data_IF_325488981627
#
_entry.id   IF_325488981627
#
_cell.length_a   1.000
_cell.length_b   1.000
_cell.length_c   1.000
_cell.angle_alpha   90.00
_cell.angle_beta   90.00
_cell.angle_gamma   90.00
#
_symmetry.space_group_name_H-M   'P 1'
#
loop_
_entity.id
_entity.type
_entity.pdbx_description
1 polymer ?
#
# COMPACT_ATOMS: atom_id res chain seq x y z
N UNK A 1 -22.74 -2.94 7.43
CA UNK A 1 -22.15 -1.71 6.95
C UNK A 1 -22.11 -1.15 5.36
N UNK A 2 -22.87 -0.25 5.09
CA UNK A 2 -22.53 -0.20 3.15
C UNK A 2 -21.30 1.16 3.01
N UNK A 3 -20.78 0.50 1.97
CA UNK A 3 -19.29 0.95 1.66
C UNK A 3 -20.36 2.65 1.28
N UNK A 4 -19.26 3.88 0.95
CA UNK A 4 -19.47 5.12 0.51
C UNK A 4 -19.62 4.96 -0.56
N UNK A 5 -19.77 5.71 -1.84
CA UNK A 5 -20.00 5.48 -3.56
C UNK A 5 -18.62 5.83 -3.30
N UNK A 6 -17.78 6.72 -3.26
CA UNK A 6 -16.56 6.94 -4.03
C UNK A 6 -15.75 5.73 -4.03
N UNK A 7 -16.05 4.75 -3.17
CA UNK A 7 -15.16 3.42 -2.87
C UNK A 7 -15.83 2.31 -3.37
N UNK A 8 -17.20 2.56 -4.35
CA UNK A 8 -17.54 1.50 -4.80
C UNK A 8 -17.14 0.24 -5.87
N UNK A 9 -16.75 -0.12 -5.98
CA UNK A 9 -16.23 -0.91 -7.07
C UNK A 9 -17.55 -1.82 -8.14
N UNK A 10 -17.30 -2.12 -9.34
CA UNK A 10 -17.78 -3.39 -9.63
C UNK A 10 -18.06 -4.55 -9.26
N UNK A 11 -19.46 -5.03 -9.00
CA UNK A 11 -19.45 -6.70 -8.24
C UNK A 11 -19.07 -7.25 -9.36
N UNK A 12 -18.93 -8.57 -8.78
CA UNK A 12 -18.84 -10.06 -9.53
C UNK A 12 -19.33 -9.75 -10.65
N UNK A 13 -21.17 -10.14 -10.40
CA UNK A 13 -22.07 -9.77 -11.93
C UNK A 13 -22.16 -8.52 -12.60
N UNK A 14 -21.43 -7.80 -12.26
CA UNK A 14 -21.28 -6.51 -13.12
C UNK A 14 -20.16 -6.84 -14.01
N UNK A 15 -19.12 -7.21 -13.65
CA UNK A 15 -17.83 -7.25 -14.42
C UNK A 15 -18.78 -8.58 -15.40
N UNK A 16 -19.07 -9.69 -14.70
CA UNK A 16 -19.64 -10.72 -16.13
C UNK A 16 -20.49 -9.93 -17.08
N UNK A 17 -21.03 -8.99 -16.66
CA UNK A 17 -21.83 -8.37 -18.07
C UNK A 17 -21.11 -7.75 -18.84
N UNK A 18 -20.17 -7.47 -18.82
CA UNK A 18 -18.84 -6.65 -19.40
C UNK A 18 -18.51 -8.03 -20.84
N UNK A 19 -17.64 -7.39 -21.95
CA UNK A 19 -17.14 -8.89 -23.02
C UNK A 19 -15.96 -8.86 -22.15
N UNK A 20 -16.02 -10.34 -21.50
CA UNK A 20 -15.20 -11.54 -21.18
C UNK A 20 -13.91 -12.19 -22.08
N UNK A 21 -13.02 -11.62 -21.79
CA UNK A 21 -11.75 -11.81 -22.78
C UNK A 21 -11.20 -13.40 -21.72
N UNK A 22 -11.30 -14.59 -21.99
CA UNK A 22 -10.14 -15.88 -21.46
C UNK A 22 -8.23 -15.56 -21.74
N UNK A 23 -8.02 -15.29 -20.22
CA UNK A 23 -6.41 -15.97 -20.26
C UNK A 23 -6.06 -16.96 -19.83
N UNK A 24 -4.97 -18.04 -20.19
CA UNK A 24 -4.75 -19.01 -19.18
C UNK A 24 -3.13 -19.02 -19.29
N UNK A 25 -2.53 -18.08 -19.41
CA UNK A 25 -1.45 -18.03 -19.28
C UNK A 25 -0.56 -16.55 -18.57
N UNK A 26 0.33 -16.49 -17.91
CA UNK A 26 0.89 -15.33 -16.73
C UNK A 26 1.56 -14.07 -17.65
N UNK A 27 2.11 -14.63 -18.41
CA UNK A 27 3.27 -13.66 -19.70
C UNK A 27 2.07 -13.04 -20.25
N UNK A 28 2.34 -11.66 -20.35
CA UNK A 28 1.83 -10.64 -21.15
C UNK A 28 0.75 -10.15 -20.01
N UNK A 29 0.40 -10.32 -18.91
CA UNK A 29 -0.82 -10.19 -18.28
C UNK A 29 -1.22 -8.83 -18.13
N UNK A 30 -0.25 -8.03 -17.46
CA UNK A 30 -0.35 -6.86 -16.79
C UNK A 30 -0.49 -5.93 -18.41
N UNK A 31 0.04 -6.37 -19.40
CA UNK A 31 -0.33 -5.55 -20.58
C UNK A 31 -1.44 -5.73 -20.96
N UNK A 32 -2.48 -6.95 -20.97
CA UNK A 32 -3.60 -7.57 -21.19
C UNK A 32 -4.44 -6.47 -20.50
N UNK A 33 -4.27 -6.59 -18.75
CA UNK A 33 -5.41 -5.42 -18.14
C UNK A 33 -5.04 -4.11 -18.35
N UNK A 34 -4.02 -3.72 -18.63
CA UNK A 34 -3.78 -2.31 -18.87
C UNK A 34 -4.22 -2.33 -20.55
N UNK A 35 -4.21 -2.76 -21.07
CA UNK A 35 -5.03 -2.75 -22.64
C UNK A 35 -6.78 -2.65 -22.46
N UNK A 36 -7.66 -2.89 -20.97
CA UNK A 36 -8.57 -3.07 -21.15
C UNK A 36 -9.63 -2.16 -21.22
N UNK A 37 -10.51 -1.79 -21.72
CA UNK A 37 -11.34 -0.76 -21.85
C UNK A 37 -12.23 -0.80 -20.67
N UNK A 38 -13.45 0.27 -20.73
CA UNK A 38 -14.26 0.44 -19.57
C UNK A 38 -15.15 -0.57 -19.45
N UNK A 39 -15.75 -1.09 -21.42
CA UNK A 39 -16.83 -1.64 -21.48
C UNK A 39 -16.18 -3.73 -21.48
N UNK A 40 -14.81 -3.77 -21.35
CA UNK A 40 -13.82 -4.90 -21.94
C UNK A 40 -14.16 -5.62 -20.36
N UNK A 41 -13.75 -7.08 -20.05
CA UNK A 41 -13.80 -7.49 -18.69
C UNK A 41 -12.66 -8.76 -19.31
N UNK A 42 -12.02 -8.91 -18.34
CA UNK A 42 -10.97 -10.34 -18.32
C UNK A 42 -10.79 -11.63 -17.26
N UNK A 43 -10.74 -12.65 -18.32
CA UNK A 43 -10.95 -13.77 -16.67
C UNK A 43 -9.91 -14.47 -16.91
N UNK A 44 -9.11 -14.26 -15.75
CA UNK A 44 -7.55 -15.30 -15.90
C UNK A 44 -8.02 -16.46 -15.27
N UNK A 45 -7.43 -17.38 -16.40
CA UNK A 45 -7.15 -18.64 -16.00
C UNK A 45 -5.83 -19.45 -15.61
N UNK A 46 -5.23 -18.80 -15.27
CA UNK A 46 -3.37 -18.98 -14.23
C UNK A 46 -3.42 -18.43 -12.50
N UNK A 47 -2.61 -19.44 -12.52
CA UNK A 47 -2.69 -19.23 -11.11
C UNK A 47 -1.94 -18.16 -10.98
N UNK A 48 -1.99 -17.25 -9.98
CA UNK A 48 -1.17 -15.47 -9.60
C UNK A 48 -0.78 -15.57 -8.39
N UNK A 49 -1.36 -16.66 -7.12
CA UNK A 49 -0.57 -16.94 -6.08
C UNK A 49 0.90 -18.07 -6.05
N UNK A 50 1.82 -17.96 -5.75
CA UNK A 50 2.58 -18.89 -6.10
C UNK A 50 2.46 -20.40 -5.23
N UNK A 51 2.99 -21.33 -5.97
CA UNK A 51 2.49 -22.92 -5.34
C UNK A 51 2.89 -23.35 -4.23
N UNK A 52 4.01 -22.57 -3.31
CA UNK A 52 4.68 -22.69 -1.58
C UNK A 52 3.37 -22.65 -0.93
N UNK A 53 2.56 -21.24 -1.19
CA UNK A 53 0.97 -21.08 -0.22
C UNK A 53 -0.24 -22.06 -0.75
N UNK A 54 -0.28 -22.57 -1.53
CA UNK A 54 -1.29 -23.71 -1.61
C UNK A 54 -0.72 -24.96 -0.79
N UNK A 55 0.24 -25.65 -0.58
CA UNK A 55 0.63 -26.20 0.52
C UNK A 55 -0.25 -26.20 1.73
N UNK A 56 -0.71 -27.50 2.11
CA UNK A 56 -1.78 -26.81 3.08
C UNK A 56 -2.78 -26.14 3.26
N UNK A 57 -3.70 -25.84 2.10
CA UNK A 57 -4.59 -24.94 1.86
C UNK A 57 -5.65 -25.32 0.67
N UNK A 58 -7.10 -25.42 1.63
CA UNK A 58 -7.89 -26.38 1.17
C UNK A 58 -8.61 -25.54 -0.09
N UNK A 59 -8.46 -23.88 0.19
CA UNK A 59 -8.78 -23.04 -0.97
C UNK A 59 -7.36 -22.44 -1.42
N UNK A 60 -7.95 -21.51 -2.39
CA UNK A 60 -7.38 -20.29 -2.91
C UNK A 60 -7.34 -19.29 -2.07
N UNK A 61 -8.98 -18.93 -1.47
CA UNK A 61 -8.67 -17.46 -0.70
C UNK A 61 -8.05 -18.09 0.69
N UNK A 62 -7.86 -19.59 1.20
CA UNK A 62 -6.83 -19.16 2.28
C UNK A 62 -4.96 -19.17 2.14
N UNK A 63 -4.95 -19.52 0.96
CA UNK A 63 -3.69 -19.69 0.53
C UNK A 63 -3.51 -18.02 0.19
N UNK A 64 -4.18 -17.24 -0.93
CA UNK A 64 -4.07 -15.72 -0.82
C UNK A 64 -3.48 -15.30 0.23
N UNK A 65 -4.62 -15.54 1.67
CA UNK A 65 -4.11 -15.05 2.57
C UNK A 65 -3.18 -15.21 3.44
N UNK A 66 -2.57 -16.68 3.44
CA UNK A 66 -1.20 -17.00 3.39
C UNK A 66 -0.10 -16.27 2.66
N UNK A 67 0.02 -15.84 1.55
CA UNK A 67 0.15 -15.18 1.25
C UNK A 67 0.98 -14.01 0.83
N UNK A 68 -0.55 -13.12 1.37
CA UNK A 68 -0.49 -11.64 1.84
C UNK A 68 0.49 -11.26 3.09
N UNK A 69 0.04 -12.16 4.00
CA UNK A 69 1.22 -12.27 5.55
C UNK A 69 2.44 -13.06 4.71
N UNK A 70 2.53 -14.09 4.25
CA UNK A 70 4.24 -14.74 4.68
C UNK A 70 5.03 -14.35 3.28
N UNK A 71 3.96 -13.54 2.40
CA UNK A 71 4.78 -13.26 0.49
C UNK A 71 5.76 -12.40 0.77
N UNK A 72 6.68 -12.57 -0.77
CA UNK A 72 7.82 -12.15 -0.39
C UNK A 72 7.54 -10.52 -0.99
N UNK A 73 8.69 -9.63 -0.09
CA UNK A 73 8.71 -7.88 -0.21
C UNK A 73 9.96 -7.60 -0.64
N UNK A 74 10.22 -6.77 -1.89
CA UNK A 74 11.41 -5.95 -2.28
C UNK A 74 12.20 -5.21 -0.69
N UNK A 75 12.99 -5.85 -0.69
CA UNK A 75 14.28 -5.62 0.37
C UNK A 75 14.69 -3.81 -0.07
N UNK A 76 14.35 -2.81 0.49
CA UNK A 76 15.09 -1.70 0.39
C UNK A 76 16.31 -1.97 0.96
N UNK A 77 17.39 -1.65 0.01
CA UNK A 77 18.66 -1.41 0.48
C UNK A 77 19.16 -0.25 1.19
N UNK A 78 19.50 -0.46 2.65
CA UNK A 78 19.71 1.11 3.22
C UNK A 78 20.52 0.78 4.23
N UNK A 79 21.54 1.99 5.02
CA UNK A 79 22.66 1.98 5.96
C UNK A 79 21.90 1.31 6.86
N UNK A 80 22.36 0.34 8.06
CA UNK A 80 22.32 -0.37 9.01
C UNK A 80 22.25 0.33 9.87
N UNK A 81 23.29 0.67 10.37
CA UNK A 81 23.74 1.75 12.00
C UNK A 81 22.91 2.98 11.89
N UNK A 82 22.67 4.01 13.00
CA UNK A 82 22.49 4.92 12.74
C UNK A 82 23.29 6.18 12.21
N UNK A 83 24.95 5.40 13.07
CA UNK A 83 25.81 6.43 12.35
C UNK A 83 25.46 6.83 11.03
N UNK A 84 25.81 5.62 10.01
CA UNK A 84 25.58 5.33 8.40
C UNK A 84 24.08 5.97 7.90
N UNK A 85 23.29 6.00 8.67
CA UNK A 85 21.94 6.27 8.15
C UNK A 85 22.29 8.36 8.48
N UNK A 86 22.74 8.58 9.45
CA UNK A 86 22.71 9.77 9.85
C UNK A 86 24.31 10.68 8.57
N UNK A 87 24.84 9.91 8.21
CA UNK A 87 25.61 9.97 7.45
C UNK A 87 25.23 10.45 5.84
N UNK A 88 23.93 9.59 5.49
CA UNK A 88 23.30 9.12 4.27
C UNK A 88 22.96 10.36 3.51
N UNK A 89 23.10 10.48 2.51
CA UNK A 89 22.50 11.33 1.60
C UNK A 89 21.17 10.75 1.06
N UNK A 90 20.98 9.71 1.09
CA UNK A 90 19.95 8.89 0.83
C UNK A 90 18.68 9.17 1.28
N UNK A 91 17.10 9.22 0.33
CA UNK A 91 15.80 9.38 0.73
C UNK A 91 15.26 8.47 0.54
N UNK A 92 14.53 7.97 1.20
CA UNK A 92 13.46 7.22 0.86
C UNK A 92 12.92 6.72 -1.03
N UNK A 93 12.52 8.16 -1.30
CA UNK A 93 12.35 7.79 -2.83
C UNK A 93 13.99 7.13 -3.57
N UNK A 94 14.81 7.49 -3.25
CA UNK A 94 16.00 7.08 -4.15
C UNK A 94 16.64 5.17 -3.73
N UNK A 95 15.81 5.03 -2.69
CA UNK A 95 15.42 3.79 -1.88
C UNK A 95 15.07 3.27 -2.74
N UNK A 96 13.47 3.10 -2.90
CA UNK A 96 13.05 2.56 -3.81
C UNK A 96 13.34 2.85 -5.35
N UNK A 97 13.66 3.91 -5.88
CA UNK A 97 13.99 3.74 -7.43
C UNK A 97 15.24 3.08 -7.57
N UNK A 98 15.77 2.61 -6.82
CA UNK A 98 17.12 1.73 -6.82
C UNK A 98 16.48 0.23 -6.94
N UNK A 99 15.60 0.13 -5.65
CA UNK A 99 15.21 -1.20 -5.75
C UNK A 99 14.10 -1.87 -6.73
N UNK A 100 13.45 -0.83 -7.33
CA UNK A 100 12.28 -1.36 -8.22
C UNK A 100 12.81 -0.70 -9.74
N UNK A 101 14.12 -0.49 -9.91
CA UNK A 101 15.25 0.11 -11.53
C UNK A 101 15.94 -1.44 -11.14
N UNK A 102 16.64 -2.31 -10.10
CA UNK A 102 17.32 -3.25 -10.22
C UNK A 102 17.29 -3.80 -11.19
N UNK A 103 18.40 -4.27 -12.32
CA UNK A 103 18.49 -5.23 -13.47
C UNK A 103 17.66 -6.17 -12.89
N UNK A 104 18.26 -7.23 -11.73
CA UNK A 104 17.55 -8.29 -11.20
C UNK A 104 15.75 -8.16 -11.64
N UNK A 105 15.10 -7.30 -10.78
CA UNK A 105 13.76 -6.98 -10.80
C UNK A 105 13.35 -6.90 -11.93
N UNK A 106 14.33 -6.09 -12.84
CA UNK A 106 13.76 -5.78 -14.51
C UNK A 106 13.57 -6.93 -15.04
N UNK A 107 14.63 -7.59 -15.19
CA UNK A 107 15.14 -9.21 -15.83
C UNK A 107 14.06 -10.56 -15.93
N UNK A 108 13.41 -10.32 -14.63
CA UNK A 108 12.44 -11.43 -14.01
C UNK A 108 11.55 -11.40 -14.81
N UNK A 109 11.37 -12.53 -15.12
CA UNK A 109 10.05 -13.20 -15.91
C UNK A 109 9.03 -12.81 -15.18
N UNK A 110 7.71 -12.00 -16.27
CA UNK A 110 6.48 -11.43 -15.21
C UNK A 110 5.90 -13.02 -14.81
N UNK A 111 5.93 -13.81 -14.53
CA UNK A 111 5.38 -14.82 -14.27
C UNK A 111 6.17 -15.28 -12.63
N UNK A 112 7.47 -14.58 -12.65
CA UNK A 112 8.09 -14.88 -11.44
C UNK A 112 8.09 -13.82 -10.79
N UNK A 113 7.68 -12.94 -10.77
CA UNK A 113 7.43 -11.59 -10.08
C UNK A 113 6.48 -11.96 -9.72
N UNK A 114 6.77 -12.23 -8.13
CA UNK A 114 5.45 -12.59 -7.25
C UNK A 114 5.89 -11.47 -5.94
N UNK A 115 6.01 -10.61 -6.00
CA UNK A 115 6.48 -9.60 -5.00
C UNK A 115 5.00 -9.27 -4.05
N UNK A 116 4.50 -9.00 -2.59
CA UNK A 116 3.63 -8.25 -2.22
C UNK A 116 3.55 -7.03 -2.07
N UNK A 117 4.47 -6.15 -2.02
CA UNK A 117 5.19 -5.19 -1.92
C UNK A 117 6.58 -5.24 -1.90
N UNK A 118 6.97 -3.76 -0.58
CA UNK A 118 8.50 -3.72 -0.73
C UNK A 118 8.54 -3.53 1.04
N UNK A 119 9.61 -3.28 1.68
CA UNK A 119 9.75 -3.71 3.13
C UNK A 119 11.61 -2.69 3.29
N UNK A 120 11.25 -2.29 4.86
CA UNK A 120 12.64 -1.97 5.52
C UNK A 120 12.59 -2.65 6.75
N UNK A 121 13.73 -2.23 6.94
CA UNK A 121 14.13 -2.55 8.53
C UNK A 121 15.34 -2.10 9.05
N UNK A 122 14.60 -1.26 10.04
CA UNK A 122 15.73 -0.71 10.56
C UNK A 122 16.83 -1.49 11.43
N UNK A 123 18.39 -1.22 11.51
CA UNK A 123 19.14 -2.16 12.18
C UNK A 123 19.66 -1.55 13.77
N UNK A 124 18.96 -0.48 14.01
CA UNK A 124 19.29 0.32 15.46
C UNK A 124 17.85 0.25 16.14
N UNK A 125 18.26 0.00 17.55
CA UNK A 125 17.10 -0.15 18.05
C UNK A 125 15.66 -0.55 17.93
N UNK A 126 14.83 -0.46 17.40
CA UNK A 126 13.52 -0.92 16.72
C UNK A 126 14.15 -1.90 15.22
N UNK A 127 13.87 -3.36 15.76
CA UNK A 127 14.06 -4.18 14.34
C UNK A 127 13.25 -4.56 13.49
N UNK A 128 12.17 -4.27 14.42
CA UNK A 128 10.82 -4.67 13.96
C UNK A 128 10.51 -4.24 12.03
N UNK A 129 10.36 -5.87 11.32
CA UNK A 129 10.38 -4.66 9.58
C UNK A 129 9.22 -4.35 9.13
N UNK A 130 9.29 -3.19 8.42
CA UNK A 130 8.07 -2.43 7.95
C UNK A 130 7.98 -2.99 6.74
N UNK A 131 6.53 -3.37 6.28
CA UNK A 131 5.63 -3.48 4.76
C UNK A 131 4.85 -2.80 4.38
N UNK A 132 4.75 -2.73 2.58
CA UNK A 132 4.47 -1.53 2.57
C UNK A 132 3.88 -2.50 1.19
N UNK A 133 2.33 -2.85 1.29
CA UNK A 133 1.85 -3.45 0.03
C UNK A 133 1.82 -3.05 -1.01
N UNK A 134 2.04 -3.20 -2.12
CA UNK A 134 1.35 -2.44 -3.52
C UNK A 134 0.37 -1.89 -3.28
N UNK A 135 -1.16 -2.66 -3.18
CA UNK A 135 -2.43 -2.26 -3.39
C UNK A 135 -2.27 -0.88 -2.14
N UNK A 136 -1.57 -1.27 -1.01
CA UNK A 136 -1.92 -0.04 -0.22
C UNK A 136 -1.65 1.10 -0.46
N UNK A 137 -0.87 1.28 -1.29
CA UNK A 137 -0.59 2.37 -1.50
C UNK A 137 -1.39 3.14 -2.76
N UNK A 138 -2.12 2.41 -3.86
CA UNK A 138 -3.30 2.86 -4.53
C UNK A 138 -4.37 3.41 -3.84
N UNK A 139 -4.94 2.79 -2.87
CA UNK A 139 -6.01 2.42 -1.96
C UNK A 139 -5.66 3.59 -0.60
N UNK A 140 -4.89 3.86 -0.33
CA UNK A 140 -4.01 5.30 0.55
C UNK A 140 -4.06 6.48 -0.40
N UNK A 141 -3.77 6.70 -1.65
CA UNK A 141 -4.03 7.47 -2.30
C UNK A 141 -5.41 8.00 -3.20
N UNK A 142 -6.27 6.78 -2.91
CA UNK A 142 -7.91 7.11 -3.09
C UNK A 142 -8.28 7.13 -1.94
N UNK A 143 -8.07 7.21 -1.04
CA UNK A 143 -8.51 7.29 0.38
C UNK A 143 -8.21 8.93 0.47
N UNK A 144 -7.12 9.25 0.38
CA UNK A 144 -6.53 10.86 0.52
C UNK A 144 -7.39 11.87 -0.91
N UNK A 145 -7.57 11.50 -1.77
CA UNK A 145 -8.70 12.06 -2.99
C UNK A 145 -9.81 11.98 -2.69
N UNK A 146 -10.34 10.89 -1.62
CA UNK A 146 -11.57 10.84 -1.34
C UNK A 146 -11.88 12.16 -0.16
N UNK A 147 -10.68 12.13 0.90
CA UNK A 147 -10.64 12.76 2.01
C UNK A 147 -11.03 14.39 1.58
N UNK A 148 -10.15 14.89 0.72
CA UNK A 148 -9.55 16.35 0.36
C UNK A 148 -10.98 16.88 -0.99
N UNK A 149 -11.67 15.66 -1.26
CA UNK A 149 -12.88 16.07 -2.23
C UNK A 149 -14.17 16.31 -1.29
N UNK A 150 -14.48 14.99 -0.59
CA UNK A 150 -15.34 14.95 0.00
C UNK A 150 -15.30 14.64 2.02
N UNK A 151 -14.56 14.94 1.89
CA UNK A 151 -14.72 14.77 3.70
C UNK A 151 -13.94 15.92 4.38
N UNK A 152 -13.89 17.05 3.91
CA UNK A 152 -12.94 18.15 4.54
C UNK A 152 -11.18 18.00 4.74
N UNK A 153 -10.60 17.23 4.03
CA UNK A 153 -9.25 16.91 4.50
C UNK A 153 -9.01 16.17 5.02
N UNK A 154 -7.57 15.33 5.54
CA UNK A 154 -7.38 14.86 6.52
C UNK A 154 -6.67 15.70 7.76
N UNK A 155 -7.27 15.49 8.65
CA UNK A 155 -6.55 16.00 9.84
C UNK A 155 -5.57 16.02 10.52
N UNK A 156 -4.73 17.26 10.95
CA UNK A 156 -3.38 16.86 11.24
C UNK A 156 -2.91 17.48 12.06
N UNK A 157 -2.63 17.17 13.52
CA UNK A 157 -2.36 17.85 14.47
C UNK A 157 -0.63 17.45 15.07
N UNK A 158 0.03 18.19 14.25
CA UNK A 158 1.86 17.94 14.82
C UNK A 158 1.95 18.67 16.49
N UNK A 159 2.55 17.52 17.00
CA UNK A 159 2.91 17.51 18.23
C UNK A 159 4.53 17.13 17.96
N UNK A 160 5.28 18.68 18.31
CA UNK A 160 6.47 18.60 17.82
C UNK A 160 7.15 19.48 19.00
N UNK A 161 7.44 18.61 19.74
CA UNK A 161 8.46 19.10 21.10
C UNK A 161 9.74 19.24 20.51
N UNK A 162 9.88 20.42 20.53
CA UNK A 162 10.81 20.92 19.74
C UNK A 162 12.38 20.71 19.82
N UNK A 163 12.55 19.91 21.12
CA UNK A 163 14.02 19.52 21.43
C UNK A 163 14.33 18.37 21.07
N UNK A 164 13.37 17.42 20.35
CA UNK A 164 13.82 16.06 19.94
C UNK A 164 13.42 16.00 18.29
N UNK A 165 12.86 16.17 17.87
CA UNK A 165 12.16 16.53 16.72
C UNK A 165 13.28 16.42 15.72
N UNK A 166 14.42 16.96 15.76
CA UNK A 166 15.30 16.78 14.70
C UNK A 166 16.14 15.72 14.45
N UNK A 167 15.94 15.12 15.89
CA UNK A 167 16.62 13.34 16.02
C UNK A 167 15.73 12.39 15.89
N UNK A 168 14.22 12.57 16.20
CA UNK A 168 13.51 11.19 16.65
C UNK A 168 12.20 11.32 15.41
N UNK A 169 12.06 12.85 14.96
CA UNK A 169 11.33 13.08 14.29
C UNK A 169 9.97 13.66 14.63
N UNK A 170 8.55 13.81 14.70
CA UNK A 170 7.79 14.19 15.28
C UNK A 170 6.41 13.54 15.65
N UNK A 171 5.92 13.61 16.39
CA UNK A 171 4.61 12.67 16.61
C UNK A 171 3.59 13.47 16.20
N UNK A 172 2.60 13.01 15.44
CA UNK A 172 1.67 13.63 14.91
C UNK A 172 0.14 12.97 14.68
N UNK A 173 -0.48 13.40 15.20
CA UNK A 173 -1.94 13.11 15.11
C UNK A 173 -2.73 13.35 13.99
N UNK A 174 -3.23 12.49 13.52
CA UNK A 174 -4.37 12.18 12.40
C UNK A 174 -5.30 11.79 12.53
N UNK A 175 -6.12 12.29 11.90
CA UNK A 175 -7.51 12.22 11.56
C UNK A 175 -8.44 11.66 10.19
N UNK A 176 -8.28 10.29 9.78
CA UNK A 176 -8.08 9.51 8.65
C UNK A 176 -10.01 9.46 8.17
N UNK A 177 -10.98 9.92 7.33
CA UNK A 177 -11.80 9.64 6.94
C UNK A 177 -12.41 7.68 7.09
N UNK A 178 -13.09 7.54 7.44
CA UNK A 178 -13.72 5.82 6.97
C UNK A 178 -14.26 6.12 5.72
N UNK A 179 -13.99 4.81 4.73
CA UNK A 179 -14.85 3.96 3.69
C UNK A 179 -16.02 3.49 3.63
N UNK A 180 -16.31 3.62 5.20
CA UNK A 180 -18.13 2.92 4.99
C UNK A 180 -19.01 4.00 5.59
N UNK A 181 -20.23 4.04 5.00
CA UNK A 181 -21.06 5.08 5.76
C UNK A 181 -20.99 5.21 7.29
N UNK A 182 -21.65 6.13 7.24
CA UNK A 182 -21.81 6.89 9.31
C UNK A 182 -20.62 5.80 10.18
N UNK A 183 -19.44 5.44 9.49
CA UNK A 183 -18.45 5.36 10.56
C UNK A 183 -17.46 6.58 10.52
N UNK A 184 -17.41 7.00 12.14
CA UNK A 184 -16.36 8.31 12.39
C UNK A 184 -15.34 8.01 11.63
N UNK A 185 -14.29 9.43 11.61
CA UNK A 185 -13.03 9.21 11.23
C UNK A 185 -11.86 8.51 12.29
N UNK A 186 -11.22 7.57 12.03
CA UNK A 186 -9.86 6.68 12.27
C UNK A 186 -9.23 8.30 13.05
N UNK A 187 -8.75 8.29 14.49
CA UNK A 187 -7.79 9.10 14.68
C UNK A 187 -6.45 8.35 15.62
N UNK A 188 -5.30 8.47 14.88
CA UNK A 188 -4.46 7.72 15.67
C UNK A 188 -3.22 8.53 15.79
N UNK A 189 -2.33 8.14 15.90
CA UNK A 189 -0.76 9.12 15.87
C UNK A 189 0.04 8.02 15.14
N UNK A 190 0.99 9.24 14.46
CA UNK A 190 2.19 8.78 13.27
C UNK A 190 3.76 9.10 14.46
N UNK A 191 3.96 8.34 14.45
CA UNK A 191 5.03 8.46 15.27
C UNK A 191 6.61 8.47 14.34
N UNK A 192 7.85 9.27 14.25
CA UNK A 192 8.78 9.77 14.13
C UNK A 192 8.94 9.97 12.03
N UNK A 193 8.23 10.97 12.20
CA UNK A 193 7.79 11.65 11.09
C UNK A 193 8.50 12.85 10.81
N UNK A 194 9.60 12.70 10.23
CA UNK A 194 10.63 13.79 9.97
C UNK A 194 9.88 15.24 9.62
N UNK A 195 10.22 16.20 9.97
CA UNK A 195 8.96 17.74 9.86
C UNK A 195 10.48 18.60 9.87
N UNK A 196 11.48 18.41 10.40
CA UNK A 196 12.55 19.32 10.81
C UNK A 196 13.79 18.77 9.52
N UNK A 197 14.25 19.54 8.71
CA UNK A 197 15.36 18.85 8.31
C UNK A 197 16.75 18.90 9.13
N UNK A 198 17.22 17.60 8.56
CA UNK A 198 18.12 16.50 9.86
C UNK A 198 18.74 15.49 8.90
N UNK A 199 19.94 15.64 9.37
CA UNK A 199 20.93 14.65 8.94
C UNK A 199 20.44 12.80 9.31
N UNK A 200 19.24 13.26 10.73
CA UNK A 200 18.91 11.94 11.45
C UNK A 200 17.65 11.63 10.49
N UNK A 201 16.84 12.19 9.59
CA UNK A 201 15.61 12.22 8.93
C UNK A 201 15.44 10.58 8.39
N UNK A 202 16.31 10.35 7.91
CA UNK A 202 16.31 8.80 7.17
C UNK A 202 16.35 7.62 7.95
N UNK A 203 16.70 7.79 9.64
CA UNK A 203 16.74 7.11 10.50
C UNK A 203 15.09 7.38 11.28
N UNK A 204 14.99 8.69 11.34
CA UNK A 204 13.28 8.78 11.66
C UNK A 204 12.30 7.64 11.05
N UNK A 205 12.49 8.03 9.74
CA UNK A 205 11.55 7.75 8.77
C UNK A 205 11.75 6.16 8.69
N UNK A 206 12.98 5.82 8.84
CA UNK A 206 12.75 3.90 8.92
C UNK A 206 12.19 3.78 9.80
N UNK A 207 12.05 4.39 11.12
CA UNK A 207 11.40 3.80 12.16
C UNK A 207 9.94 3.95 12.24
N UNK A 208 9.66 4.84 10.95
CA UNK A 208 7.92 5.60 11.20
C UNK A 208 7.18 4.14 12.24
N UNK A 209 6.50 4.01 12.69
CA UNK A 209 5.50 3.43 13.10
C UNK A 209 4.12 4.21 13.24
N UNK A 210 2.79 3.56 13.17
CA UNK A 210 1.71 4.08 13.49
C UNK A 210 1.17 3.60 15.12
N UNK A 211 0.13 4.27 16.22
CA UNK A 211 -0.01 4.41 17.41
C UNK A 211 -1.06 4.35 17.91
N UNK A 212 -2.10 3.42 18.08
CA UNK A 212 -3.31 3.31 18.15
C UNK A 212 -3.55 4.66 19.89
N UNK A 213 -4.57 5.65 20.19
CA UNK A 213 -4.46 6.41 20.81
C UNK A 213 -5.63 5.87 22.19
N UNK A 214 -5.13 5.93 23.14
CA UNK A 214 -5.89 5.48 24.05
C UNK A 214 -6.68 6.51 25.11
N UNK A 215 -8.07 6.64 25.52
CA UNK A 215 -8.20 7.14 26.58
C UNK A 215 -7.82 7.38 27.99
N UNK A 216 -7.14 8.72 28.25
CA UNK A 216 -5.97 8.53 29.73
C UNK A 216 -7.10 8.44 30.78
N UNK A 217 -8.73 8.26 30.53
CA UNK A 217 -8.82 8.42 31.94
C UNK A 217 -9.57 6.96 32.10
N UNK A 218 -9.89 6.81 31.26
CA UNK A 218 -10.92 5.24 31.18
C UNK A 218 -10.04 3.83 30.92
N UNK A 219 -8.74 4.41 29.93
CA UNK A 219 -8.10 3.51 29.62
C UNK A 219 -8.59 2.37 28.03
N UNK A 220 -9.72 2.92 27.64
CA UNK A 220 -9.92 2.56 26.49
C UNK A 220 -9.56 2.95 25.70
N UNK A 221 -9.79 2.00 24.64
CA UNK A 221 -9.23 2.65 22.86
C UNK A 221 -10.42 4.17 22.23
N UNK A 222 -9.46 5.14 22.46
CA UNK A 222 -10.24 6.59 21.78
C UNK A 222 -11.02 6.30 20.61
N UNK A 223 -10.22 6.13 19.68
CA UNK A 223 -10.17 5.73 18.52
C UNK A 223 -8.62 4.90 17.86
N UNK A 224 -8.65 3.82 17.16
CA UNK A 224 -7.57 3.25 16.68
C UNK A 224 -7.59 3.24 15.05
N UNK A 225 -6.06 2.93 14.76
CA UNK A 225 -6.05 2.94 13.28
C UNK A 225 -6.98 2.22 12.36
N UNK A 226 -7.53 1.00 12.68
CA UNK A 226 -8.10 0.18 12.08
C UNK A 226 -8.55 -0.73 13.27
N UNK A 227 -10.14 -1.27 13.34
CA UNK A 227 -10.49 -2.51 14.42
C UNK A 227 -10.01 -3.88 14.01
N UNK A 228 -9.49 -4.12 12.60
CA UNK A 228 -8.58 -5.03 12.79
C UNK A 228 -7.21 -5.42 12.99
N UNK A 229 -6.56 -4.53 13.16
CA UNK A 229 -5.13 -3.97 13.58
C UNK A 229 -4.82 -4.99 14.75
N UNK A 230 -6.19 -5.30 15.84
CA UNK A 230 -5.58 -5.58 17.31
C UNK A 230 -5.92 -7.33 16.86
N UNK A 231 -6.50 -8.02 15.49
CA UNK A 231 -6.47 -9.22 15.26
C UNK A 231 -5.49 -9.77 14.45
N UNK A 232 -4.55 -8.45 13.90
CA UNK A 232 -3.82 -9.29 12.64
C UNK A 232 -2.74 -10.12 13.54
N UNK A 233 -3.30 -11.26 13.89
CA UNK A 233 -2.18 -12.14 14.88
C UNK A 233 -1.30 -12.85 13.72
N UNK A 234 -0.01 -12.73 14.00
CA UNK A 234 1.02 -13.80 13.08
C UNK A 234 1.81 -14.64 14.28
N UNK A 235 1.10 -15.85 13.66
CA UNK A 235 1.75 -17.19 14.43
C UNK A 235 2.95 -17.12 13.64
N UNK A 236 3.99 -17.65 14.49
CA UNK A 236 5.20 -18.45 13.49
C UNK A 236 4.98 -19.26 13.54
N UNK A 237 5.14 -20.57 12.08
CA UNK A 237 5.72 -21.29 12.60
C UNK A 237 6.70 -22.00 13.21
N UNK A 238 6.96 -23.38 13.12
CA UNK A 238 7.84 -23.72 14.24
C UNK A 238 9.32 -23.80 13.31
N UNK A 239 8.93 -23.65 12.14
CA UNK A 239 10.36 -23.23 10.97
C UNK A 239 10.64 -21.91 10.48
N UNK A 240 9.98 -21.37 10.84
CA UNK A 240 10.41 -19.71 10.34
C UNK A 240 11.08 -19.08 11.39
N UNK A 241 12.35 -18.65 10.52
CA UNK A 241 13.25 -17.96 11.41
C UNK A 241 13.03 -16.28 11.61
N UNK A 242 11.97 -15.84 10.92
CA UNK A 242 12.00 -14.19 10.62
C UNK A 242 10.89 -13.92 11.84
N UNK A 243 11.25 -13.65 12.85
CA UNK A 243 10.22 -13.01 13.84
C UNK A 243 8.96 -12.66 13.35
N UNK A 244 8.00 -12.92 13.78
CA UNK A 244 6.69 -12.70 13.50
C UNK A 244 5.97 -11.24 13.31
N UNK A 245 6.95 -10.35 14.41
CA UNK A 245 6.09 -9.13 14.37
C UNK A 245 6.73 -8.50 13.19
N UNK A 246 6.16 -7.94 12.62
CA UNK A 246 6.36 -7.02 10.76
C UNK A 246 5.26 -5.92 11.22
N UNK A 247 5.22 -4.39 11.08
CA UNK A 247 4.36 -3.56 11.15
C UNK A 247 4.30 -3.50 9.45
N UNK A 248 2.77 -3.89 8.91
CA UNK A 248 2.33 -3.39 8.11
C UNK A 248 1.87 -1.87 7.74
N UNK A 249 1.84 -1.22 6.55
CA UNK A 249 0.80 0.06 6.60
C UNK A 249 -0.04 -0.28 5.68
N UNK A 250 -1.34 0.35 6.50
CA UNK A 250 -2.64 0.06 5.77
C UNK A 250 -3.31 1.33 4.72
N UNK A 251 -4.10 1.17 3.70
CA UNK A 251 -4.42 2.92 3.31
C UNK A 251 -4.27 3.79 4.13
N UNK A 252 -4.69 3.78 5.32
CA UNK A 252 -5.23 4.80 6.26
C UNK A 252 -3.79 5.85 6.73
N UNK A 253 -2.35 4.56 7.12
CA UNK A 253 -1.71 5.76 7.38
C UNK A 253 -0.79 6.28 6.42
N UNK A 254 -1.02 5.64 4.65
CA UNK A 254 -0.71 6.56 3.39
C UNK A 254 -1.54 7.67 3.09
N UNK A 255 -2.43 7.58 3.13
CA UNK A 255 -3.59 8.93 3.39
C UNK A 255 -3.47 9.75 4.19
N UNK A 256 -2.92 9.32 5.42
CA UNK A 256 -2.38 10.34 6.89
C UNK A 256 -1.15 11.05 6.89
N UNK A 257 -0.51 10.10 6.09
CA UNK A 257 1.16 10.89 5.52
C UNK A 257 1.42 11.66 4.11
N UNK A 258 -0.25 11.33 3.40
CA UNK A 258 -0.17 12.34 2.31
C UNK A 258 -1.05 13.15 3.02
N UNK A 259 -1.78 13.62 3.89
CA UNK A 259 -2.26 14.86 4.67
C UNK A 259 -0.99 15.83 5.42
N UNK A 260 -0.43 15.09 6.08
CA UNK A 260 0.57 15.47 6.76
C UNK A 260 1.76 15.81 5.74
N UNK A 261 1.89 15.40 4.44
CA UNK A 261 3.01 16.14 2.95
C UNK A 261 1.63 17.57 2.94
N UNK A 262 0.72 16.91 2.84
CA UNK A 262 -0.09 18.49 2.31
C UNK A 262 -0.24 19.81 3.62
N UNK A 263 -0.05 19.13 4.63
CA UNK A 263 -0.10 20.61 5.52
C UNK A 263 1.48 20.84 5.75
N UNK A 264 2.23 20.40 5.51
CA UNK A 264 3.74 20.92 5.52
C UNK A 264 4.05 22.03 4.53
N UNK A 265 3.82 21.41 3.21
CA UNK A 265 4.20 21.74 1.97
C UNK A 265 3.52 23.33 2.27
N UNK A 266 2.20 23.35 2.78
CA UNK A 266 1.52 24.55 3.02
C UNK A 266 2.03 25.79 3.43
N UNK A 267 3.47 24.90 4.92
CA UNK A 267 3.95 26.21 5.38
C UNK A 267 5.41 25.90 5.19
N UNK A 268 5.49 25.60 3.40
CA UNK A 268 6.85 25.61 2.58
C UNK A 268 8.11 24.52 3.21
N UNK A 269 7.17 23.76 3.85
CA UNK A 269 8.05 22.81 4.56
C UNK A 269 8.42 21.63 3.63
N UNK A 270 9.04 21.09 3.10
CA UNK A 270 9.64 19.75 1.94
C UNK A 270 9.95 18.75 2.41
N UNK A 271 9.92 18.40 4.05
CA UNK A 271 11.12 17.51 4.69
C UNK A 271 9.98 16.37 4.94
N UNK A 272 8.54 16.45 4.97
CA UNK A 272 7.75 15.26 4.95
C UNK A 272 7.50 14.64 3.28
N UNK A 273 7.86 15.38 2.64
CA UNK A 273 7.58 14.91 1.26
C UNK A 273 9.01 14.08 0.65
N UNK A 274 10.10 14.86 0.77
CA UNK A 274 11.65 13.92 0.48
C UNK A 274 11.71 12.81 1.32
N UNK A 275 11.21 12.69 2.71
CA UNK A 275 11.07 11.28 3.41
C UNK A 275 10.32 10.83 3.62
N UNK A 276 8.98 10.61 2.30
CA UNK A 276 7.82 10.12 2.16
C UNK A 276 8.14 8.39 2.30
N UNK A 277 8.07 7.37 3.01
CA UNK A 277 8.51 5.69 2.81
C UNK A 277 7.34 5.18 2.06
N UNK A 278 6.32 6.19 1.44
CA UNK A 278 5.08 5.53 0.68
C UNK A 278 5.51 6.08 -0.80
N UNK A 279 5.36 4.69 -1.70
CA UNK A 279 5.50 5.34 -3.32
C UNK A 279 4.21 6.07 -3.20
N UNK A 280 4.28 6.79 -4.48
CA UNK A 280 3.45 8.01 -4.75
C UNK A 280 2.85 7.09 -6.39
N UNK A 281 2.01 6.86 -6.13
CA UNK A 281 1.27 5.79 -7.66
C UNK A 281 0.78 6.99 -8.67
N UNK A 282 1.44 6.91 -9.77
CA UNK A 282 1.39 7.83 -10.80
C UNK A 282 -0.50 7.83 -10.85
N UNK A 283 -0.66 8.58 -12.73
CA UNK A 283 -1.82 8.62 -12.89
C UNK A 283 -2.16 7.18 -13.48
N UNK A 284 -1.32 6.82 -14.52
CA UNK A 284 -1.37 5.04 -14.79
C UNK A 284 -1.41 4.40 -13.64
N UNK A 285 -0.62 4.03 -12.83
CA UNK A 285 -0.44 2.98 -11.68
C UNK A 285 -2.71 3.09 -11.15
N UNK A 286 -2.48 4.41 -10.98
CA UNK A 286 -4.30 4.88 -10.25
C UNK A 286 -5.20 4.12 -11.75
N UNK A 287 -4.95 3.93 -12.65
CA UNK A 287 -6.04 3.50 -13.82
C UNK A 287 -5.71 1.99 -14.25
N UNK A 288 -4.05 1.73 -14.06
CA UNK A 288 -4.58 0.28 -13.59
C UNK A 288 -5.14 -0.57 -12.83
N UNK A 289 -5.25 -0.08 -11.29
CA UNK A 289 -5.21 -0.11 -10.35
C UNK A 289 -6.79 -0.46 -10.11
N UNK A 290 -7.53 0.63 -11.00
CA UNK A 290 -9.34 0.49 -11.08
C UNK A 290 -9.48 -0.73 -12.19
N UNK A 291 -8.49 -0.50 -13.28
CA UNK A 291 -8.81 -2.10 -14.13
C UNK A 291 -8.90 -3.22 -13.52
N UNK A 292 -8.06 -3.43 -12.87
CA UNK A 292 -7.95 -4.58 -11.56
C UNK A 292 -9.38 -4.70 -11.19
N UNK A 293 -9.81 -3.83 -10.54
CA UNK A 293 -10.78 -3.62 -9.07
C UNK A 293 -12.17 -4.27 -9.89
N UNK A 294 -12.11 -3.65 -11.55
CA UNK A 294 -14.04 -3.27 -11.87
C UNK A 294 -13.42 -4.25 -13.70
N UNK A 295 -12.68 -4.77 -14.32
CA UNK A 295 -12.52 -5.66 -15.52
C UNK A 295 -11.85 -6.95 -14.95
N UNK A 296 -11.49 -7.39 -13.87
CA UNK A 296 -10.87 -8.35 -13.60
C UNK A 296 -11.45 -9.48 -12.83
N UNK A 297 -11.69 -10.46 -13.33
CA UNK A 297 -11.90 -11.69 -12.68
C UNK A 297 -10.87 -12.76 -12.53
N UNK A 298 -10.72 -13.85 -11.55
CA UNK A 298 -10.08 -15.17 -12.03
C UNK A 298 -11.04 -16.51 -11.13
N UNK A 299 -10.59 -17.28 -11.93
CA UNK A 299 -11.09 -18.21 -12.10
C UNK A 299 -10.66 -19.66 -10.72
N UNK A 300 -11.51 -19.84 -9.50
CA UNK A 300 -11.06 -20.42 -8.56
C UNK A 300 -11.83 -21.49 -8.42
N UNK A 301 -11.36 -23.41 -8.37
CA UNK A 301 -11.80 -24.09 -8.57
C UNK A 301 -12.22 -24.66 -7.31
N UNK A 302 -12.20 -23.65 -6.28
CA UNK A 302 -12.41 -24.34 -4.93
C UNK A 302 -14.33 -23.75 -4.14
N UNK A 303 -14.66 -22.72 -5.12
CA UNK A 303 -15.58 -22.05 -5.07
C UNK A 303 -17.09 -22.93 -5.91
N UNK A 304 -18.18 -22.73 -5.06
CA UNK A 304 -19.26 -24.10 -5.03
C UNK A 304 -20.13 -23.23 -6.40
N UNK A 305 -19.81 -21.78 -6.45
CA UNK A 305 -21.06 -20.94 -7.44
C UNK A 305 -20.26 -21.57 -9.15
N UNK A 306 -21.69 -21.44 -9.94
CA UNK A 306 -21.97 -22.08 -11.05
C UNK A 306 -20.58 -22.16 -12.07
N UNK A 307 -19.99 -20.54 -12.47
CA UNK A 307 -19.01 -19.98 -13.05
C UNK A 307 -17.57 -20.28 -12.33
N UNK A 308 -17.70 -20.45 -11.44
CA UNK A 308 -16.56 -20.61 -10.33
C UNK A 308 -15.35 -19.50 -10.11
N UNK A 309 -15.99 -18.10 -10.39
CA UNK A 309 -15.00 -16.74 -11.07
C UNK A 309 -15.63 -15.74 -9.53
N UNK A 310 -14.09 -15.48 -9.01
CA UNK A 310 -14.47 -14.51 -8.16
C UNK A 310 -13.06 -12.94 -8.60
N UNK A 311 -13.44 -12.20 -7.85
CA UNK A 311 -12.72 -10.37 -7.95
C UNK A 311 -11.59 -11.44 -7.47
N UNK A 312 -10.47 -10.27 -7.81
CA UNK A 312 -9.10 -10.56 -7.31
C UNK A 312 -8.96 -10.26 -5.75
N UNK A 313 -8.00 -11.01 -5.40
CA UNK A 313 -7.78 -10.97 -3.55
C UNK A 313 -6.47 -9.75 -3.68
N UNK A 314 -6.43 -9.53 -2.46
CA UNK A 314 -5.19 -8.34 -2.07
C UNK A 314 -3.78 -9.08 -2.68
N UNK A 315 -3.28 -10.00 -2.24
CA UNK A 315 -1.93 -10.65 -2.18
C UNK A 315 -2.04 -10.74 -3.92
N UNK A 316 -3.49 -10.92 -4.76
CA UNK A 316 -3.41 -11.36 -6.49
C UNK A 316 -3.11 -9.40 -7.47
N UNK A 317 -4.02 -8.99 -6.56
CA UNK A 317 -3.78 -7.39 -6.53
C UNK A 317 -2.50 -6.71 -6.52
N UNK A 318 -1.60 -6.98 -5.53
CA UNK A 318 -0.04 -6.65 -5.44
C UNK A 318 0.48 -7.39 -5.74
N UNK A 319 0.46 -8.50 -6.18
CA UNK A 319 1.43 -9.35 -7.24
C UNK A 319 1.12 -8.42 -8.30
N UNK A 320 0.16 -8.45 -9.00
CA UNK A 320 0.02 -7.77 -10.84
C UNK A 320 0.40 -6.30 -10.51
N UNK A 321 0.30 -5.59 -9.33
CA UNK A 321 0.87 -3.98 -9.60
C UNK A 321 2.47 -4.00 -9.28
N UNK A 322 2.67 -5.45 -8.60
CA UNK A 322 4.45 -5.60 -8.57
C UNK A 322 5.28 -6.04 -9.96
N UNK A 323 4.08 -6.62 -10.75
CA UNK A 323 4.66 -6.93 -12.06
C UNK A 323 4.77 -5.98 -13.12
N UNK A 324 3.65 -4.96 -12.80
CA UNK A 324 3.17 -3.61 -13.33
C UNK A 324 4.30 -2.54 -13.14
N UNK A 325 5.04 -2.49 -11.86
CA UNK A 325 6.21 -1.80 -11.29
C UNK A 325 7.74 -2.35 -12.46
N UNK A 326 7.39 -3.72 -12.67
CA UNK A 326 8.85 -4.21 -13.24
C UNK A 326 8.52 -3.73 -14.93
N UNK A 327 7.48 -4.21 -15.50
CA UNK A 327 7.47 -4.06 -16.95
C UNK A 327 7.37 -2.26 -17.46
N UNK A 328 6.54 -1.54 -16.75
CA UNK A 328 6.87 -0.01 -16.72
C UNK A 328 7.58 0.81 -15.82
N UNK A 329 8.16 0.14 -15.03
CA UNK A 329 8.85 0.51 -14.50
C UNK A 329 8.70 1.79 -13.43
N UNK A 330 9.67 2.29 -12.54
CA UNK A 330 9.64 3.32 -10.80
C UNK A 330 9.12 4.30 -11.71
N UNK A 331 9.47 5.02 -12.72
CA UNK A 331 8.74 6.84 -12.73
C UNK A 331 7.68 6.45 -13.38
N UNK A 332 7.11 5.62 -14.06
CA UNK A 332 5.81 5.54 -14.92
C UNK A 332 4.68 5.38 -13.90
N UNK A 333 5.00 4.48 -12.89
CA UNK A 333 3.93 3.60 -12.39
C UNK A 333 4.18 3.83 -10.56
N UNK A 334 5.40 3.75 -10.07
CA UNK A 334 5.48 3.74 -8.78
C UNK A 334 6.07 5.74 -8.28
N UNK A 335 6.04 6.66 -9.15
CA UNK A 335 6.19 7.69 -8.37
C UNK A 335 4.88 8.38 -9.37
N UNK A 336 5.25 9.66 -8.46
CA UNK A 336 3.91 10.55 -8.69
C UNK A 336 5.17 11.76 -9.63
N UNK A 337 4.80 12.12 -10.57
CA UNK A 337 4.88 13.74 -11.21
C UNK A 337 4.06 14.47 -11.28
N UNK A 338 4.23 15.80 -10.61
CA UNK A 338 3.10 16.52 -10.67
C UNK A 338 2.82 17.12 -12.38
N UNK A 339 3.45 17.05 -12.89
CA UNK A 339 3.37 17.35 -14.66
C UNK A 339 2.86 16.61 -15.45
N UNK A 340 3.39 15.28 -15.36
CA UNK A 340 2.73 14.02 -16.21
C UNK A 340 1.42 13.70 -15.44
N UNK A 341 1.21 13.85 -14.58
CA UNK A 341 -0.22 13.12 -13.21
C UNK A 341 -0.94 14.02 -12.49
N UNK A 342 -0.39 15.19 -12.69
CA UNK A 342 -1.57 16.23 -12.41
C UNK A 342 -1.93 15.98 -10.62
N UNK A 343 -2.62 16.61 -10.08
CA UNK A 343 -2.60 16.09 -8.37
C UNK A 343 -3.44 14.80 -8.00
N UNK A 344 -2.79 14.55 -6.99
CA UNK A 344 -2.97 12.85 -6.67
C UNK A 344 -4.72 12.82 -6.15
N UNK A 345 -5.17 14.22 -5.80
CA UNK A 345 -6.68 14.65 -5.67
C UNK A 345 -7.91 14.06 -6.82
N UNK A 346 -7.08 14.59 -7.92
CA UNK A 346 -8.22 14.82 -8.96
C UNK A 346 -7.89 13.67 -9.61
N UNK A 347 -7.15 12.65 -9.03
CA UNK A 347 -7.29 11.24 -9.73
C UNK A 347 -8.72 11.04 -10.21
N UNK A 348 -9.02 10.14 -11.22
CA UNK A 348 -10.60 9.65 -11.66
C UNK A 348 -10.76 8.52 -10.70
N UNK A 349 -11.23 8.04 -9.96
CA UNK A 349 -10.96 7.02 -8.64
C UNK A 349 -12.52 6.63 -9.42
N UNK A 350 -13.81 7.09 -9.84
CA UNK A 350 -15.12 6.40 -10.30
C UNK A 350 -15.20 5.30 -11.16
N UNK A 351 -16.18 4.79 -11.10
CA UNK A 351 -16.91 3.84 -12.23
C UNK A 351 -16.62 4.26 -13.12
N UNK A 352 -15.98 4.07 -14.59
CA UNK A 352 -16.24 4.16 -15.46
C UNK A 352 -17.74 3.51 -16.04
N UNK A 353 -18.55 3.79 -17.14
CA UNK A 353 -19.79 3.34 -16.97
C UNK A 353 -19.65 2.83 -18.03
#
# INVERSE_FOLDING_TARGET
>A
MTRKAFFNERSKSEILDLGLREVRRQRGLVELIDSLSSGAGLVIRAQIIPGKFFRNSNTSAKASRKCYKHGDYIPLAHPRTLSKCSESPLIPLQLRAHAFNSEAFRRTREEEINFVGYSMRPGWSDRTRRVFPFVWMLEGARLFAYAENNAGGIGVEPYADARRVAREGASVVVEVPSRRRKQERYKFRLEHVPVVRSRYNLASVLTLKPQIIYDETSGAIEKGRTEHDIYNIRYTYEDESEASRQITFYPHDVAAYLGIIKHYLSEHNLTPMEMNPFALPSRHAAEFYKKLCNNVLIFDPSLRSKDQLRKLHIAEKSILLGRAIALFGHDDFAYWDPTRDGRLRDYDWRIQN
#
